data_IF_252655979157
#
_entry.id   IF_252655979157
#
_cell.length_a   1.000
_cell.length_b   1.000
_cell.length_c   1.000
_cell.angle_alpha   90.00
_cell.angle_beta   90.00
_cell.angle_gamma   90.00
#
_symmetry.space_group_name_H-M   'P 1'
#
loop_
_entity.id
_entity.type
_entity.pdbx_description
1 polymer ?
#
# COMPACT_ATOMS: atom_id res chain seq x y z
N UNK A 1 17.25 2.59 11.94
CA UNK A 1 17.59 4.51 11.68
C UNK A 1 15.79 5.07 11.30
N UNK A 2 15.48 5.76 12.22
CA UNK A 2 14.17 6.17 11.32
C UNK A 2 13.93 7.00 10.04
N UNK A 3 13.87 6.53 9.09
CA UNK A 3 13.80 6.86 7.39
C UNK A 3 13.02 8.60 7.71
N UNK A 4 13.63 9.29 7.04
CA UNK A 4 12.89 10.53 6.78
C UNK A 4 11.40 10.25 6.28
N UNK A 5 10.52 11.14 5.94
CA UNK A 5 9.18 11.01 5.15
C UNK A 5 9.70 10.51 3.83
N UNK A 6 8.86 9.83 3.51
CA UNK A 6 9.11 9.72 1.73
C UNK A 6 8.65 10.89 0.72
N UNK A 7 7.57 11.56 1.77
CA UNK A 7 6.84 12.98 0.82
C UNK A 7 6.94 14.00 1.06
N UNK A 8 7.86 14.25 2.37
CA UNK A 8 8.43 15.48 2.29
C UNK A 8 9.94 15.51 2.98
N UNK A 9 10.66 14.95 2.86
CA UNK A 9 11.65 14.83 3.35
C UNK A 9 12.11 15.05 4.89
N UNK A 10 10.67 15.37 5.89
CA UNK A 10 10.84 15.73 6.70
C UNK A 10 11.16 14.45 8.12
N UNK A 11 11.65 14.66 9.19
CA UNK A 11 12.01 13.59 10.56
C UNK A 11 11.17 13.98 11.68
N UNK A 12 10.21 15.13 11.58
CA UNK A 12 9.03 15.06 12.16
C UNK A 12 8.26 14.99 12.63
N UNK A 13 8.14 13.88 13.35
CA UNK A 13 7.14 12.55 13.63
C UNK A 13 6.82 12.67 15.11
N UNK A 14 4.91 12.24 15.15
CA UNK A 14 4.78 12.25 16.12
C UNK A 14 4.14 10.49 16.01
N UNK A 15 3.98 9.76 17.30
CA UNK A 15 3.44 8.20 17.34
C UNK A 15 2.30 7.74 17.68
N UNK A 16 1.32 7.45 16.88
CA UNK A 16 -0.09 7.36 16.44
C UNK A 16 -0.65 5.87 16.76
N UNK A 17 0.10 5.02 16.66
CA UNK A 17 -0.09 3.64 17.19
C UNK A 17 1.46 2.47 16.97
N UNK A 18 0.82 1.51 17.83
CA UNK A 18 1.87 0.64 18.28
C UNK A 18 1.62 -0.62 17.17
N UNK A 19 0.40 -1.03 17.28
CA UNK A 19 -0.01 -2.02 16.63
C UNK A 19 -0.62 -1.36 15.14
N UNK A 20 -0.49 -2.51 14.03
CA UNK A 20 -1.21 -2.88 12.85
C UNK A 20 -2.26 -3.57 12.68
N UNK A 21 -2.37 -4.17 11.35
CA UNK A 21 -3.77 -6.02 11.65
C UNK A 21 -2.76 -6.73 12.15
N UNK A 22 -3.95 -7.64 12.06
CA UNK A 22 -3.15 -9.30 13.02
C UNK A 22 -2.31 -8.81 14.40
N UNK A 23 -3.04 -7.43 15.08
CA UNK A 23 -2.10 -6.74 16.45
C UNK A 23 -0.51 -7.63 16.02
N UNK A 24 -0.35 -7.33 14.96
CA UNK A 24 1.18 -6.92 14.77
C UNK A 24 1.77 -6.20 15.36
N UNK A 25 2.91 -6.28 16.38
CA UNK A 25 3.79 -4.65 16.71
C UNK A 25 4.62 -4.20 15.67
N UNK A 26 3.90 -3.07 15.47
CA UNK A 26 4.44 -2.11 14.64
C UNK A 26 4.16 -0.67 15.13
N UNK A 27 5.33 0.12 15.05
CA UNK A 27 4.98 1.33 15.13
C UNK A 27 4.42 2.13 13.70
N UNK A 28 3.47 2.78 14.07
CA UNK A 28 2.89 4.04 13.16
C UNK A 28 3.08 5.33 13.55
N UNK A 29 3.22 5.77 12.16
CA UNK A 29 3.65 7.78 12.94
C UNK A 29 2.99 8.58 12.04
N UNK A 30 2.87 10.02 12.15
CA UNK A 30 2.54 10.69 11.31
C UNK A 30 2.81 11.65 11.53
N UNK A 31 4.10 12.41 9.96
CA UNK A 31 4.89 13.36 9.85
C UNK A 31 3.85 14.74 10.21
N UNK A 32 4.31 15.41 10.80
CA UNK A 32 3.89 16.33 11.57
C UNK A 32 4.13 18.03 10.70
N UNK A 33 4.52 17.90 9.27
CA UNK A 33 4.48 18.47 8.28
C UNK A 33 4.32 18.35 6.95
N UNK A 34 3.81 17.77 6.28
CA UNK A 34 2.99 16.64 5.43
C UNK A 34 1.40 16.18 5.85
N UNK A 35 1.46 15.15 6.88
CA UNK A 35 0.48 14.83 7.43
C UNK A 35 0.67 13.06 6.81
N UNK A 36 1.56 12.48 6.39
CA UNK A 36 1.87 11.42 5.87
C UNK A 36 1.74 10.52 7.08
N UNK A 37 0.77 9.11 7.33
CA UNK A 37 1.14 8.32 8.14
C UNK A 37 1.77 7.05 7.17
N UNK A 38 2.45 6.71 8.10
CA UNK A 38 3.80 5.60 7.61
C UNK A 38 3.81 4.71 8.76
N UNK A 39 4.77 3.51 8.68
CA UNK A 39 4.91 2.71 9.42
C UNK A 39 6.80 2.96 9.12
N UNK A 40 6.83 2.77 11.20
CA UNK A 40 8.26 3.41 11.13
C UNK A 40 9.33 2.54 12.21
N UNK A 41 9.98 1.89 12.00
CA UNK A 41 10.84 2.31 10.98
C UNK A 41 10.28 1.71 9.36
N UNK A 42 10.81 2.04 8.60
CA UNK A 42 9.72 1.84 7.39
C UNK A 42 10.21 0.13 7.27
N UNK A 43 9.59 -0.78 6.24
CA UNK A 43 10.47 -2.48 6.49
C UNK A 43 11.19 -1.99 5.13
N UNK A 44 12.53 -2.93 5.85
CA UNK A 44 13.50 -2.99 4.64
C UNK A 44 12.78 -4.10 3.49
N UNK A 45 13.41 -4.15 2.51
CA UNK A 45 13.16 -5.45 1.25
C UNK A 45 12.65 -6.57 1.85
N UNK A 46 13.83 -7.47 2.67
CA UNK A 46 14.11 -8.87 3.26
C UNK A 46 12.66 -8.88 4.33
N UNK A 47 12.39 -8.16 5.10
CA UNK A 47 11.62 -8.45 6.12
C UNK A 47 10.25 -8.10 5.37
N UNK A 48 9.99 -7.53 4.41
CA UNK A 48 8.64 -7.15 3.53
C UNK A 48 8.51 -8.30 2.38
N UNK A 49 9.65 -9.00 2.23
CA UNK A 49 10.10 -10.09 1.48
C UNK A 49 9.18 -10.81 2.23
N UNK A 50 9.82 -11.71 3.50
CA UNK A 50 9.58 -12.76 4.28
C UNK A 50 8.07 -12.47 4.48
N UNK A 51 8.01 -10.77 5.06
CA UNK A 51 6.13 -11.08 5.24
C UNK A 51 5.14 -11.64 4.26
N UNK A 52 5.38 -11.09 2.88
CA UNK A 52 4.75 -11.51 1.87
C UNK A 52 4.72 -13.08 1.51
N UNK A 53 5.63 -14.15 1.87
CA UNK A 53 6.11 -15.17 1.33
C UNK A 53 5.93 -16.01 2.33
N UNK A 54 5.48 -15.65 3.82
CA UNK A 54 5.24 -16.71 5.06
C UNK A 54 4.13 -16.26 6.04
N UNK A 55 3.56 -15.02 5.84
CA UNK A 55 3.09 -14.49 6.98
C UNK A 55 1.42 -14.22 6.50
N UNK A 56 1.62 -13.55 4.88
CA UNK A 56 0.75 -12.98 4.22
C UNK A 56 -0.41 -14.17 4.06
N UNK A 57 0.08 -15.29 3.35
CA UNK A 57 -1.00 -16.27 2.78
C UNK A 57 -1.59 -17.00 4.30
N UNK A 58 -0.71 -16.83 5.21
CA UNK A 58 -1.57 -17.55 6.64
C UNK A 58 -2.55 -16.58 7.15
N UNK A 59 -2.28 -15.23 6.85
CA UNK A 59 -3.29 -14.57 7.48
C UNK A 59 -4.78 -13.51 6.63
N UNK A 60 -4.13 -13.68 5.21
CA UNK A 60 -5.03 -13.39 4.62
C UNK A 60 -6.16 -14.31 4.03
N UNK A 61 -5.58 -15.57 3.76
CA UNK A 61 -5.99 -17.11 3.55
C UNK A 61 -4.78 -17.19 2.40
N UNK A 62 -4.55 -18.66 1.46
CA UNK A 62 -4.94 -19.04 -0.12
C UNK A 62 -5.46 -18.50 -1.14
N UNK A 63 -6.85 -18.52 -0.31
CA UNK A 63 -8.04 -18.49 -1.55
C UNK A 63 -8.22 -16.57 -1.73
N UNK A 64 -7.11 -16.13 -2.09
CA UNK A 64 -7.45 -14.94 -3.27
C UNK A 64 -6.58 -14.90 -4.49
N UNK A 65 -6.81 -15.78 -5.60
CA UNK A 65 -7.26 -15.69 -7.28
C UNK A 65 -7.87 -17.10 -7.35
N UNK A 66 -8.86 -16.13 -7.70
CA UNK A 66 -9.51 -15.70 -8.73
C UNK A 66 -10.69 -14.64 -8.89
N UNK A 67 -11.69 -14.87 -8.01
CA UNK A 67 -12.75 -13.77 -7.58
C UNK A 67 -12.43 -12.91 -7.97
N UNK A 68 -11.57 -12.09 -8.80
CA UNK A 68 -11.70 -10.46 -8.82
C UNK A 68 -13.05 -9.92 -8.46
N UNK A 69 -13.54 -9.38 -7.59
CA UNK A 69 -14.39 -8.53 -7.03
C UNK A 69 -14.63 -7.52 -8.38
N UNK A 70 -15.19 -7.58 -9.25
CA UNK A 70 -15.13 -7.21 -11.07
C UNK A 70 -15.78 -5.93 -10.65
N UNK A 71 -16.68 -6.09 -9.48
CA UNK A 71 -17.25 -4.11 -9.65
C UNK A 71 -16.72 -3.27 -9.16
N UNK A 72 -15.51 -3.12 -8.51
CA UNK A 72 -14.58 -2.24 -8.00
C UNK A 72 -13.45 -2.07 -9.10
N UNK A 73 -13.42 -2.85 -10.07
CA UNK A 73 -12.52 -2.63 -11.13
C UNK A 73 -13.18 -2.17 -12.08
N UNK A 74 -14.19 -2.89 -12.62
CA UNK A 74 -15.25 -2.13 -13.32
C UNK A 74 -15.60 -0.67 -13.33
N UNK A 75 -15.71 -0.33 -12.06
CA UNK A 75 -16.26 1.31 -11.49
C UNK A 75 -14.38 1.67 -12.12
N UNK A 76 -13.44 1.79 -11.71
CA UNK A 76 -12.22 2.20 -11.62
C UNK A 76 -11.93 2.41 -13.72
N UNK A 77 -12.73 1.46 -14.04
CA UNK A 77 -12.17 1.22 -15.51
C UNK A 77 -13.08 2.45 -16.47
N UNK A 78 -14.63 2.45 -15.59
CA UNK A 78 -15.42 3.29 -16.24
C UNK A 78 -14.88 4.75 -15.79
N UNK A 79 -14.31 4.62 -14.86
CA UNK A 79 -14.07 6.16 -14.76
C UNK A 79 -12.75 6.85 -15.19
N UNK A 80 -11.85 5.95 -15.63
CA UNK A 80 -10.46 6.54 -16.60
C UNK A 80 -11.29 6.42 -17.74
N UNK A 81 -12.14 5.62 -18.15
CA UNK A 81 -12.55 5.90 -19.51
C UNK A 81 -13.29 7.17 -19.95
N UNK A 82 -14.19 7.50 -19.06
CA UNK A 82 -15.09 8.43 -18.80
C UNK A 82 -14.02 9.68 -18.95
N UNK A 83 -13.21 10.15 -17.83
CA UNK A 83 -12.47 11.41 -17.73
C UNK A 83 -11.15 11.07 -17.94
N UNK A 84 -10.09 10.51 -18.37
CA UNK A 84 -8.79 10.13 -18.86
C UNK A 84 -9.20 10.47 -20.76
N UNK A 85 -9.88 9.24 -20.67
CA UNK A 85 -10.24 9.23 -22.38
C UNK A 85 -9.05 9.17 -22.67
N UNK A 86 -8.18 8.18 -22.85
CA UNK A 86 -6.38 7.90 -23.05
C UNK A 86 -6.67 7.86 -24.70
N UNK A 87 -7.07 8.74 -25.69
CA UNK A 87 -6.62 8.49 -26.76
C UNK A 87 -5.12 9.04 -27.37
N UNK A 88 -4.94 8.07 -27.80
CA UNK A 88 -3.34 8.23 -28.71
C UNK A 88 -2.24 7.21 -27.52
N UNK A 89 -3.20 6.59 -26.64
CA UNK A 89 -2.34 5.66 -25.93
C UNK A 89 -2.54 3.92 -26.46
N UNK A 90 -1.66 3.15 -26.33
CA UNK A 90 -1.57 2.13 -26.90
C UNK A 90 -2.23 0.75 -25.75
N UNK A 91 -1.98 1.22 -24.22
CA UNK A 91 -2.61 0.83 -22.74
C UNK A 91 -2.45 0.98 -21.81
N UNK A 92 -2.83 0.82 -20.48
CA UNK A 92 -2.80 0.98 -19.21
C UNK A 92 -1.66 0.28 -18.73
N UNK A 93 -0.26 0.58 -18.03
CA UNK A 93 0.50 -0.32 -17.33
C UNK A 93 -0.40 -0.01 -15.65
N UNK A 94 -0.19 -0.66 -14.75
CA UNK A 94 -0.99 -1.25 -13.70
C UNK A 94 0.12 -1.27 -12.60
N UNK A 95 0.49 -1.07 -11.57
CA UNK A 95 1.78 -0.86 -10.90
C UNK A 95 0.81 -1.45 -9.75
N UNK A 96 1.38 -3.09 -9.44
CA UNK A 96 0.85 -3.60 -8.12
C UNK A 96 -1.07 -4.31 -8.44
N UNK A 97 -0.96 -4.96 -9.81
CA UNK A 97 -1.98 -5.45 -10.35
C UNK A 97 -2.42 -6.59 -9.55
N UNK A 98 -1.83 -7.13 -8.47
CA UNK A 98 -1.76 -8.57 -7.79
C UNK A 98 -2.96 -8.75 -8.08
N UNK A 99 -2.94 -10.42 -8.31
CA UNK A 99 -4.69 -10.98 -8.47
C UNK A 99 -5.24 -11.33 -7.63
#
# INVERSE_FOLDING_TARGET
MFPACALCGSDERTEVGRRVAFDMRYRTVVCRRCGLVYLCPRPDERSFAAFYEHLYPRLYGKERVDAVSSERGAAVAAFLEDRLRPVGHTGVFDIGCGG
#
